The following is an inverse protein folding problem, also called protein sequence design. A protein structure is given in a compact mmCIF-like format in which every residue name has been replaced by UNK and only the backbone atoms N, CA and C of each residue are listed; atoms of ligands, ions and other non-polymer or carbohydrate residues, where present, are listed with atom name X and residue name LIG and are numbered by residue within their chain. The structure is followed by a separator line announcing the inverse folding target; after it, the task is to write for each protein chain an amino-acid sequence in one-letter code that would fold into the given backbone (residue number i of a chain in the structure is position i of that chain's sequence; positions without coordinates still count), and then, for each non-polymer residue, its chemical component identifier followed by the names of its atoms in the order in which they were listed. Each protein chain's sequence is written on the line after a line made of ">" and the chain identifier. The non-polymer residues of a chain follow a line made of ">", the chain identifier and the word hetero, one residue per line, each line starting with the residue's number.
data_IF_605563195641
#
_entry.id   IF_605563195641
#
_cell.length_a   1.000
_cell.length_b   1.000
_cell.length_c   1.000
_cell.angle_alpha   90.00
_cell.angle_beta   90.00
_cell.angle_gamma   90.00
#
_symmetry.space_group_name_H-M   'P 1'
#
loop_
_entity.id
_entity.type
_entity.pdbx_description
1 polymer ?
#
# COMPACT_ATOMS: atom_id res chain seq x y z
N UNK A 1 -10.25 -12.80 -3.21
CA UNK A 1 -11.30 -14.31 -2.74
C UNK A 1 -12.17 -13.22 -2.83
N UNK A 2 -13.24 -14.16 -3.50
CA UNK A 2 -14.65 -13.86 -3.40
C UNK A 2 -15.86 -14.08 -2.01
N UNK A 3 -16.63 -12.98 -1.28
CA UNK A 3 -17.04 -13.33 0.08
C UNK A 3 -18.18 -12.43 -0.13
N UNK A 4 -19.13 -12.92 0.19
CA UNK A 4 -20.40 -12.38 0.33
C UNK A 4 -20.13 -11.40 1.98
N UNK A 5 -20.00 -10.34 1.40
CA UNK A 5 -19.93 -9.07 2.19
C UNK A 5 -21.47 -8.21 3.20
N UNK A 6 -22.71 -8.72 2.77
CA UNK A 6 -23.58 -8.23 3.43
C UNK A 6 -23.79 -9.80 4.46
N UNK A 7 -24.20 -9.13 5.75
CA UNK A 7 -24.03 -9.73 6.45
C UNK A 7 -25.84 -9.31 7.27
N UNK A 8 -26.42 -10.64 8.09
CA UNK A 8 -27.59 -10.38 8.84
C UNK A 8 -27.77 -11.15 9.46
N UNK A 9 -28.23 -10.24 11.22
CA UNK A 9 -27.88 -10.65 12.21
C UNK A 9 -29.60 -11.92 12.57
N UNK A 10 -29.06 -13.00 13.19
CA UNK A 10 -30.37 -13.48 13.07
C UNK A 10 -30.84 -13.45 14.95
N UNK A 11 -30.50 -12.56 15.55
CA UNK A 11 -31.02 -12.27 16.75
C UNK A 11 -31.92 -10.52 16.78
N UNK A 12 -31.82 -9.74 15.73
CA UNK A 12 -32.15 -8.68 15.62
C UNK A 12 -32.58 -8.16 14.65
N UNK A 13 -32.33 -9.09 13.61
CA UNK A 13 -32.59 -8.69 12.16
C UNK A 13 -31.63 -7.45 11.13
N UNK A 14 -30.93 -6.92 11.75
CA UNK A 14 -29.72 -5.70 11.58
C UNK A 14 -29.25 -6.24 10.88
N UNK A 15 -28.73 -5.53 9.02
CA UNK A 15 -27.81 -6.19 8.65
C UNK A 15 -26.61 -4.97 8.28
N UNK A 16 -25.64 -4.96 8.04
CA UNK A 16 -24.49 -4.47 7.77
C UNK A 16 -23.51 -5.08 7.01
N UNK A 17 -22.26 -4.19 6.53
CA UNK A 17 -21.46 -5.27 5.55
C UNK A 17 -19.96 -5.42 7.01
N UNK A 18 -20.17 -5.83 6.12
CA UNK A 18 -18.47 -6.62 6.61
C UNK A 18 -17.05 -6.22 6.05
N UNK A 19 -17.83 -5.57 5.00
CA UNK A 19 -16.41 -4.43 4.47
C UNK A 19 -16.00 -3.66 4.84
N UNK A 20 -17.33 -2.94 5.79
CA UNK A 20 -17.36 -2.00 6.37
C UNK A 20 -17.00 -1.76 7.88
N UNK A 21 -17.09 -2.95 8.45
CA UNK A 21 -17.02 -3.49 9.94
C UNK A 21 -15.79 -4.30 10.57
N UNK A 22 -15.45 -5.09 9.30
CA UNK A 22 -14.64 -6.24 9.15
C UNK A 22 -14.89 -7.28 10.34
N UNK A 23 -15.79 -7.19 10.86
CA UNK A 23 -16.78 -8.14 12.02
C UNK A 23 -17.70 -8.81 11.70
N UNK A 24 -17.62 -10.05 11.71
CA UNK A 24 -19.36 -11.05 11.81
C UNK A 24 -20.31 -10.53 13.56
N UNK A 25 -19.73 -9.80 14.03
CA UNK A 25 -20.62 -9.29 15.10
C UNK A 25 -21.37 -7.92 14.98
N UNK A 26 -22.66 -8.75 14.74
CA UNK A 26 -23.58 -7.49 14.74
C UNK A 26 -23.28 -6.22 15.71
N UNK A 27 -23.07 -5.20 14.91
CA UNK A 27 -22.62 -3.59 15.24
C UNK A 27 -24.15 -3.27 16.53
N UNK A 28 -25.54 -3.48 15.93
CA UNK A 28 -26.40 -3.49 16.99
C UNK A 28 -26.47 -3.63 18.36
N UNK A 29 -26.43 -5.22 18.39
CA UNK A 29 -26.95 -6.02 19.60
C UNK A 29 -25.24 -6.89 20.20
N UNK A 30 -24.18 -6.64 19.45
CA UNK A 30 -23.44 -7.67 19.95
C UNK A 30 -22.95 -9.20 19.47
N UNK A 31 -24.02 -9.76 19.02
CA UNK A 31 -24.38 -10.58 18.58
C UNK A 31 -23.64 -11.55 17.47
N UNK A 32 -22.82 -12.76 17.72
CA UNK A 32 -22.14 -13.25 16.79
C UNK A 32 -23.09 -14.23 15.90
N UNK A 33 -24.12 -14.29 15.68
CA UNK A 33 -25.18 -15.40 14.94
C UNK A 33 -25.53 -14.33 13.74
N UNK A 34 -24.91 -14.82 12.71
CA UNK A 34 -25.05 -13.77 11.59
C UNK A 34 -24.96 -14.58 10.40
N UNK A 35 -25.63 -14.56 9.25
CA UNK A 35 -25.30 -14.91 7.76
C UNK A 35 -25.51 -14.02 6.82
N UNK A 36 -23.99 -14.43 5.53
CA UNK A 36 -23.75 -14.08 4.74
C UNK A 36 -25.46 -13.90 3.73
N UNK A 37 -25.60 -13.05 3.38
CA UNK A 37 -26.91 -12.40 2.34
C UNK A 37 -25.83 -11.77 1.47
N UNK A 38 -26.90 -11.10 0.27
CA UNK A 38 -26.48 -10.82 -0.94
C UNK A 38 -25.40 -11.53 -1.91
N UNK A 39 -24.52 -10.58 -3.09
CA UNK A 39 -23.79 -11.00 -4.12
C UNK A 39 -22.49 -11.30 -3.33
N UNK A 40 -21.79 -12.29 -4.11
CA UNK A 40 -20.28 -12.34 -3.65
C UNK A 40 -19.80 -11.48 -4.37
N UNK A 41 -18.55 -10.70 -3.76
CA UNK A 41 -17.65 -9.73 -4.30
C UNK A 41 -16.05 -9.81 -4.00
N UNK A 42 -15.36 -9.38 -5.05
CA UNK A 42 -13.71 -9.74 -4.76
C UNK A 42 -13.28 -8.93 -3.51
N UNK A 43 -12.57 -9.30 -2.78
CA UNK A 43 -12.26 -8.81 -1.57
C UNK A 43 -10.67 -9.14 -1.50
N UNK A 44 -10.03 -7.99 -1.21
CA UNK A 44 -8.10 -8.30 -0.87
C UNK A 44 -8.36 -7.30 0.15
N UNK A 45 -8.63 -6.25 0.57
CA UNK A 45 -8.28 -5.10 1.17
C UNK A 45 -8.63 -5.57 2.78
N UNK A 46 -8.35 -6.22 3.48
CA UNK A 46 -8.34 -6.09 5.25
C UNK A 46 -8.38 -5.11 5.60
N UNK A 47 -9.27 -4.84 6.80
CA UNK A 47 -9.21 -3.68 7.69
C UNK A 47 -8.67 -3.43 8.41
N UNK A 48 -7.09 -2.79 8.47
CA UNK A 48 -5.95 -2.81 9.42
C UNK A 48 -5.42 -1.48 9.29
N UNK A 49 -5.70 -0.70 10.54
CA UNK A 49 -4.29 0.87 10.80
C UNK A 49 -3.38 -0.22 10.97
N UNK A 50 -2.28 1.53 10.20
CA UNK A 50 -0.70 0.88 10.93
C UNK A 50 -0.78 1.42 12.13
N UNK A 51 -0.52 1.33 13.32
CA UNK A 51 -0.34 2.24 14.64
C UNK A 51 1.50 2.01 15.22
N UNK A 52 2.11 2.76 14.67
CA UNK A 52 4.27 3.19 15.16
C UNK A 52 3.94 3.54 16.62
N UNK A 53 2.82 3.96 17.36
CA UNK A 53 2.94 4.01 18.22
C UNK A 53 4.07 3.17 19.71
N UNK A 54 3.76 2.53 19.26
CA UNK A 54 4.73 1.51 20.01
C UNK A 54 6.47 1.41 19.84
N UNK A 55 6.43 1.16 18.59
CA UNK A 55 7.55 1.47 17.86
C UNK A 55 8.38 2.78 18.45
N UNK A 56 7.42 4.18 18.12
CA UNK A 56 8.30 5.14 18.76
C UNK A 56 8.79 5.45 19.73
N UNK A 57 7.63 4.79 21.05
CA UNK A 57 8.38 4.66 22.10
C UNK A 57 9.58 3.60 22.45
N UNK A 58 9.65 2.47 21.80
CA UNK A 58 10.85 1.87 21.71
C UNK A 58 12.28 2.76 21.04
N UNK A 59 12.03 3.47 20.18
CA UNK A 59 13.18 4.20 19.45
C UNK A 59 13.48 5.28 20.28
N UNK A 60 12.78 5.98 20.71
CA UNK A 60 13.08 6.77 22.25
C UNK A 60 13.79 6.50 23.25
N UNK A 61 12.96 5.06 23.41
CA UNK A 61 13.80 4.69 24.95
C UNK A 61 14.95 3.99 24.65
N UNK A 62 15.45 3.68 23.63
CA UNK A 62 16.55 2.51 23.00
C UNK A 62 17.42 3.00 21.62
N UNK A 63 17.45 2.36 20.50
CA UNK A 63 18.00 2.59 19.49
C UNK A 63 16.97 2.10 18.09
N UNK A 64 17.04 2.62 17.68
CA UNK A 64 16.38 2.27 15.85
C UNK A 64 16.61 0.53 15.66
N UNK A 65 17.66 0.05 16.10
CA UNK A 65 18.84 -1.27 16.30
C UNK A 65 18.05 -2.60 16.83
N UNK A 66 17.77 -1.89 17.66
CA UNK A 66 16.87 -2.76 18.76
C UNK A 66 15.62 -2.73 18.56
N UNK A 67 14.82 -1.83 18.09
CA UNK A 67 13.40 -1.09 17.57
C UNK A 67 13.47 -2.34 16.08
N UNK A 68 14.04 -2.68 15.50
CA UNK A 68 13.98 -2.75 14.25
C UNK A 68 13.25 -4.42 14.04
N UNK A 69 13.61 -5.46 15.04
CA UNK A 69 12.74 -6.61 14.86
C UNK A 69 11.49 -6.85 14.53
N UNK A 70 11.01 -5.57 15.91
CA UNK A 70 9.43 -5.49 16.18
C UNK A 70 9.10 -5.45 15.16
N UNK A 71 9.24 -3.86 14.86
CA UNK A 71 9.43 -3.12 13.90
C UNK A 71 8.42 -3.22 12.08
N UNK A 72 10.05 -4.19 11.94
CA UNK A 72 9.68 -4.88 10.73
C UNK A 72 8.74 -6.21 10.37
N UNK A 73 8.46 -6.75 11.66
CA UNK A 73 7.23 -7.70 11.64
C UNK A 73 6.06 -6.85 11.57
N UNK A 74 6.01 -6.18 12.30
CA UNK A 74 4.76 -5.45 12.25
C UNK A 74 4.63 -4.87 10.87
N UNK A 75 5.04 -4.25 10.66
CA UNK A 75 5.29 -3.51 8.82
C UNK A 75 4.94 -4.26 7.98
N UNK A 76 5.80 -5.31 8.08
CA UNK A 76 5.28 -6.76 7.21
C UNK A 76 4.08 -7.45 7.20
N UNK A 77 3.41 -7.22 8.42
CA UNK A 77 2.28 -7.58 8.76
C UNK A 77 0.69 -6.65 8.60
N UNK A 78 1.19 -5.98 8.62
CA UNK A 78 0.23 -4.47 7.90
C UNK A 78 0.56 -4.59 5.96
N UNK A 79 1.24 -4.69 5.64
CA UNK A 79 1.60 -4.84 4.12
C UNK A 79 1.00 -5.79 3.66
N UNK A 80 1.25 -7.13 4.31
CA UNK A 80 0.38 -8.47 4.06
C UNK A 80 -0.75 -8.11 3.74
N UNK A 81 -1.24 -7.58 4.97
CA UNK A 81 -2.98 -7.34 4.80
C UNK A 81 -3.38 -6.59 4.11
N UNK A 82 -3.10 -5.46 3.59
CA UNK A 82 -2.96 -4.49 2.68
C UNK A 82 -3.52 -4.98 1.31
N UNK A 83 -4.34 -4.75 1.00
CA UNK A 83 -4.90 -5.13 -0.54
C UNK A 83 -5.93 -3.49 -0.86
N UNK A 84 -6.04 -3.65 -1.88
CA UNK A 84 -7.02 -2.88 -2.92
C UNK A 84 -8.42 -3.26 -3.58
N UNK A 85 -8.94 -4.04 -3.21
CA UNK A 85 -10.35 -4.59 -3.81
C UNK A 85 -10.97 -4.51 -2.51
N UNK A 86 -12.11 -3.82 -2.07
CA UNK A 86 -12.79 -3.49 -0.89
C UNK A 86 -14.60 -3.78 -1.70
N UNK A 87 -14.76 -5.00 -1.06
CA UNK A 87 -16.28 -5.41 -1.75
C UNK A 87 -16.61 -5.51 -3.17
N UNK A 88 -15.72 -5.58 -4.26
CA UNK A 88 -16.07 -5.42 -5.67
C UNK A 88 -15.35 -3.55 -6.03
N UNK A 89 -15.04 -2.80 -5.33
CA UNK A 89 -14.70 -1.16 -5.54
C UNK A 89 -13.02 -1.48 -5.20
N UNK A 90 -12.46 -0.92 -6.21
CA UNK A 90 -11.14 -0.86 -6.58
C UNK A 90 -10.67 0.80 -5.25
N UNK A 91 -9.91 0.37 -4.22
CA UNK A 91 -9.28 1.42 -3.94
C UNK A 91 -7.75 2.17 -4.26
N UNK A 92 -7.73 3.40 -4.46
CA UNK A 92 -6.62 3.96 -4.70
C UNK A 92 -5.23 3.27 -3.70
N UNK A 93 -3.70 3.50 -4.67
CA UNK A 93 -2.53 3.75 -3.85
C UNK A 93 -2.65 4.18 -3.19
N UNK A 94 -2.98 4.56 -1.91
CA UNK A 94 -2.41 5.57 -0.79
C UNK A 94 -1.25 5.73 -0.68
N UNK A 95 -1.04 6.71 0.01
CA UNK A 95 0.73 7.03 0.95
C UNK A 95 1.18 6.40 2.04
N UNK A 96 -0.04 5.79 2.92
CA UNK A 96 0.12 4.99 3.95
C UNK A 96 0.94 3.89 3.31
N UNK A 97 0.30 3.09 2.63
CA UNK A 97 1.23 1.51 2.13
C UNK A 97 2.51 1.82 1.54
N UNK A 98 2.88 3.30 0.75
CA UNK A 98 3.98 3.24 0.61
C UNK A 98 4.86 3.72 1.53
N UNK A 99 4.60 4.67 2.47
CA UNK A 99 5.14 4.96 3.39
C UNK A 99 5.49 4.25 4.65
N UNK A 100 4.79 2.92 4.27
CA UNK A 100 4.96 1.59 5.25
C UNK A 100 6.56 0.32 4.34
N UNK A 101 5.90 0.92 3.43
CA UNK A 101 7.50 -0.32 2.43
C UNK A 101 8.60 0.63 2.90
N UNK A 102 8.49 1.98 3.37
CA UNK A 102 9.81 2.70 2.65
C UNK A 102 10.37 2.76 4.04
N UNK A 103 9.55 2.49 4.90
CA UNK A 103 10.30 2.80 6.28
C UNK A 103 10.70 1.09 6.80
N UNK A 104 9.87 0.20 6.11
CA UNK A 104 10.56 -1.21 6.27
C UNK A 104 12.11 -1.04 5.33
N UNK A 105 11.99 -0.57 4.47
CA UNK A 105 13.49 -0.83 3.36
C UNK A 105 14.41 0.11 4.02
N UNK A 106 13.99 1.77 4.74
CA UNK A 106 14.57 2.24 5.85
C UNK A 106 15.33 1.91 6.78
N UNK A 107 14.79 1.01 7.69
CA UNK A 107 15.06 0.76 9.12
C UNK A 107 16.05 -0.83 9.24
N UNK A 108 15.96 -1.23 7.89
CA UNK A 108 16.53 -2.62 7.07
C UNK A 108 18.45 -1.99 6.78
N UNK A 109 18.30 -0.92 6.52
CA UNK A 109 19.78 0.02 6.11
C UNK A 109 20.26 0.19 7.16
N UNK A 110 19.43 1.16 8.54
CA UNK A 110 20.09 1.21 9.52
C UNK A 110 20.73 0.33 10.25
N UNK A 111 19.71 -0.96 10.64
CA UNK A 111 19.62 -1.64 11.50
C UNK A 111 20.74 -3.07 11.42
N UNK A 112 21.48 -3.04 9.85
CA UNK A 112 22.38 -3.86 9.07
C UNK A 112 23.42 -2.73 9.06
N UNK A 113 23.78 -1.58 9.25
CA UNK A 113 24.62 -0.66 8.91
C UNK A 113 25.65 -0.80 10.68
N UNK A 114 26.77 -0.76 10.49
CA UNK A 114 27.43 -0.91 11.96
C UNK A 114 27.60 0.51 12.82
N UNK A 115 27.52 1.19 12.11
CA UNK A 115 27.45 2.58 12.12
C UNK A 115 26.64 3.86 11.09
N UNK A 116 25.46 3.88 11.07
CA UNK A 116 23.92 4.71 10.18
C UNK A 116 25.12 6.00 10.49
N UNK A 117 24.82 6.78 9.38
CA UNK A 117 24.83 8.40 10.02
C UNK A 117 23.27 9.19 10.67
N UNK A 118 23.42 10.36 10.85
CA UNK A 118 22.53 10.85 11.80
C UNK A 118 21.45 11.28 11.03
N UNK A 119 21.79 11.34 9.27
CA UNK A 119 21.04 12.00 8.39
C UNK A 119 20.22 10.30 8.11
N UNK A 120 20.46 9.17 8.20
CA UNK A 120 19.93 7.99 7.87
C UNK A 120 19.13 7.23 9.33
N UNK A 121 19.59 7.84 9.98
CA UNK A 121 18.52 7.68 11.63
C UNK A 121 17.57 8.73 11.63
N UNK A 122 18.00 10.22 11.45
CA UNK A 122 16.82 11.11 11.20
C UNK A 122 15.56 10.85 10.29
N UNK A 123 16.31 10.11 9.37
CA UNK A 123 15.47 9.75 7.91
C UNK A 123 14.22 8.59 8.65
N UNK A 124 14.85 7.69 8.99
CA UNK A 124 13.84 6.32 9.77
C UNK A 124 13.06 7.10 10.99
N UNK A 125 13.62 8.22 11.97
CA UNK A 125 12.60 8.92 12.48
C UNK A 125 11.50 9.51 11.94
N UNK A 126 11.69 9.95 10.77
CA UNK A 126 10.69 11.20 10.58
C UNK A 126 9.83 9.68 9.85
N UNK A 127 10.22 8.85 9.35
CA UNK A 127 9.18 8.22 8.65
C UNK A 127 7.71 7.32 10.06
N UNK A 128 8.67 6.78 10.70
CA UNK A 128 8.39 6.03 11.98
C UNK A 128 7.23 7.44 12.72
N UNK A 129 7.58 8.67 12.26
CA UNK A 129 6.28 9.86 12.83
C UNK A 129 5.38 9.86 12.07
N UNK A 130 5.65 9.54 10.86
CA UNK A 130 4.12 9.99 9.87
C UNK A 130 3.97 8.86 9.21
N UNK A 131 4.32 8.03 9.07
CA UNK A 131 4.04 7.12 7.90
C UNK A 131 2.80 6.53 8.14
N UNK A 132 2.42 6.37 9.99
CA UNK A 132 0.78 6.04 10.20
C UNK A 132 -0.22 6.84 9.43
N UNK A 133 0.44 8.43 9.55
CA UNK A 133 -0.90 9.32 9.41
C UNK A 133 -0.71 10.06 7.86
N UNK A 134 0.08 9.07 6.84
CA UNK A 134 0.00 8.62 5.62
C UNK A 134 0.67 10.02 5.06
N UNK A 135 1.56 10.96 5.63
CA UNK A 135 2.97 11.46 5.03
C UNK A 135 4.22 10.89 4.55
N UNK A 136 4.49 10.99 3.68
CA UNK A 136 6.01 10.79 3.11
C UNK A 136 7.04 11.61 3.57
N UNK A 137 8.04 11.97 3.44
CA UNK A 137 8.66 12.68 2.82
C UNK A 137 9.12 13.47 1.29
N UNK A 138 9.55 14.33 1.38
CA UNK A 138 9.57 14.76 0.25
C UNK A 138 11.06 13.96 -0.80
N UNK A 139 11.13 14.13 -1.96
CA UNK A 139 12.14 13.80 -3.02
C UNK A 139 13.98 14.43 -2.30
N UNK A 140 13.72 15.79 -1.61
CA UNK A 140 14.81 15.98 -1.42
C UNK A 140 15.44 16.36 0.12
N UNK A 141 14.02 15.14 0.73
CA UNK A 141 14.38 15.02 1.95
C UNK A 141 15.19 13.99 1.76
N UNK A 142 15.54 12.86 1.15
CA UNK A 142 15.73 11.66 0.84
C UNK A 142 17.34 11.78 1.03
N UNK A 143 17.51 11.04 2.11
CA UNK A 143 18.99 10.86 1.92
C UNK A 143 20.04 9.96 0.86
N UNK A 144 21.18 10.34 0.28
CA UNK A 144 21.21 9.76 -0.97
C UNK A 144 21.58 7.93 -0.81
N UNK A 145 21.88 7.59 0.82
CA UNK A 145 21.77 5.90 0.83
C UNK A 145 20.38 5.57 0.93
N UNK A 146 19.70 5.99 1.04
CA UNK A 146 18.34 5.62 1.19
C UNK A 146 17.45 5.78 0.12
N UNK A 147 18.12 6.38 -1.40
CA UNK A 147 17.56 6.38 -3.14
C UNK A 147 16.91 4.97 -3.31
N UNK A 148 18.02 3.78 -3.18
CA UNK A 148 18.11 2.67 -3.02
C UNK A 148 16.67 1.82 -3.02
N UNK A 149 16.76 2.21 -1.20
CA UNK A 149 15.81 1.37 -0.70
C UNK A 149 14.17 2.02 -0.42
N UNK A 150 14.21 3.49 -0.88
CA UNK A 150 12.73 4.15 -1.48
C UNK A 150 12.35 3.11 -2.95
N UNK A 151 13.22 3.25 -3.63
CA UNK A 151 13.24 3.07 -5.31
C UNK A 151 12.35 1.10 -5.21
N UNK A 152 13.08 0.60 -3.98
CA UNK A 152 12.83 -0.72 -3.73
C UNK A 152 11.61 -1.04 -3.32
N UNK A 153 11.28 -0.05 -2.37
CA UNK A 153 10.28 -0.05 -1.36
C UNK A 153 8.77 0.21 -2.39
N UNK A 154 8.86 1.32 -2.78
CA UNK A 154 7.69 1.79 -3.89
C UNK A 154 7.33 0.76 -5.19
N UNK A 155 8.36 0.13 -5.39
CA UNK A 155 8.14 -0.89 -6.83
C UNK A 155 7.44 -2.12 -6.33
N UNK A 156 7.81 -2.38 -4.64
CA UNK A 156 6.81 -3.44 -4.05
C UNK A 156 5.45 -3.29 -3.92
N UNK A 157 5.14 -1.87 -3.26
CA UNK A 157 3.94 -1.17 -3.17
C UNK A 157 3.34 -1.40 -4.51
N UNK A 158 3.84 -0.90 -5.37
CA UNK A 158 3.31 -0.82 -6.90
C UNK A 158 2.75 -2.14 -7.50
N UNK A 159 3.80 -3.42 -6.96
CA UNK A 159 3.54 -4.37 -7.46
C UNK A 159 2.47 -5.16 -6.84
N UNK A 160 2.24 -5.12 -5.10
CA UNK A 160 0.84 -5.58 -4.86
C UNK A 160 -0.43 -4.58 -5.27
N UNK A 161 -0.22 -3.38 -5.65
CA UNK A 161 -1.11 -2.57 -6.10
C UNK A 161 -2.01 -2.85 -7.54
N UNK A 162 -0.85 -3.27 -8.50
CA UNK A 162 -0.89 -3.96 -10.12
C UNK A 162 -1.46 -5.09 -10.04
N UNK A 163 -1.23 -6.45 -9.03
CA UNK A 163 -2.03 -7.50 -8.79
C UNK A 163 -3.19 -7.52 -8.78
N UNK A 164 -3.71 -6.58 -7.56
CA UNK A 164 -5.25 -6.55 -7.13
C UNK A 164 -5.74 -5.75 -8.45
N UNK A 165 -5.05 -4.96 -9.25
CA UNK A 165 -5.83 -4.02 -10.09
C UNK A 165 -6.03 -5.03 -11.38
N UNK A 166 -4.99 -6.19 -11.43
CA UNK A 166 -5.05 -7.45 -12.83
C UNK A 166 -6.21 -8.28 -12.08
N UNK A 167 -6.27 -8.17 -11.01
CA UNK A 167 -7.64 -9.29 -10.47
C UNK A 167 -8.65 -8.40 -10.38
N UNK A 168 -8.93 -7.22 -10.39
CA UNK A 168 -10.35 -6.58 -10.67
C UNK A 168 -10.69 -6.15 -11.84
N UNK A 169 -9.92 -6.16 -13.01
CA UNK A 169 -9.89 -6.07 -14.20
C UNK A 169 -10.31 -7.31 -15.05
N UNK A 170 -9.99 -8.80 -14.35
CA UNK A 170 -10.92 -9.56 -14.28
C UNK A 170 -12.27 -9.90 -14.16
N UNK A 171 -12.60 -8.88 -13.71
CA UNK A 171 -14.13 -9.01 -13.31
C UNK A 171 -14.84 -7.75 -13.86
N UNK A 172 -13.95 -6.32 -14.71
CA UNK A 172 -14.02 -5.13 -15.08
C UNK A 172 -13.43 -5.20 -16.14
N UNK A 173 -13.44 -5.66 -16.94
CA UNK A 173 -12.49 -5.78 -18.31
C UNK A 173 -12.27 -4.14 -19.14
N UNK A 174 -10.94 -3.58 -19.46
CA UNK A 174 -11.22 -2.72 -19.62
C UNK A 174 -9.28 -2.55 -20.56
N UNK A 175 -9.50 -3.08 -21.62
CA UNK A 175 -8.28 -3.76 -22.46
C UNK A 175 -7.30 -2.27 -22.73
N UNK A 176 -7.70 -1.68 -22.49
CA UNK A 176 -6.74 -0.33 -22.64
C UNK A 176 -5.83 0.12 -21.41
N UNK A 177 -6.68 -0.05 -20.55
CA UNK A 177 -6.12 0.19 -18.70
C UNK A 177 -5.07 -1.18 -19.00
N UNK A 178 -5.51 -2.43 -19.06
CA UNK A 178 -4.83 -3.24 -19.21
C UNK A 178 -3.46 -3.15 -19.91
N UNK A 179 -3.46 -3.16 -21.25
CA UNK A 179 -2.21 -2.44 -22.27
C UNK A 179 -1.33 -1.56 -21.43
N UNK A 180 -2.23 -0.31 -20.74
CA UNK A 180 -0.76 0.20 -19.76
C UNK A 180 -0.74 -0.05 -18.58
N UNK A 181 -1.28 -0.71 -17.82
CA UNK A 181 -0.87 -1.84 -16.86
C UNK A 181 0.16 -2.43 -16.16
N UNK A 182 0.04 -3.39 -18.16
CA UNK A 182 1.35 -4.25 -18.66
C UNK A 182 2.67 -3.52 -18.45
N UNK A 183 2.98 -1.85 -19.41
CA UNK A 183 3.75 -0.93 -19.46
C UNK A 183 4.45 -0.68 -18.15
N UNK A 184 3.61 -0.08 -17.16
CA UNK A 184 3.44 -0.18 -15.78
C UNK A 184 4.34 -0.81 -14.87
N UNK A 185 4.09 -2.22 -15.23
CA UNK A 185 4.58 -3.52 -14.52
C UNK A 185 5.63 -3.92 -15.13
N UNK A 186 6.38 -3.32 -15.92
CA UNK A 186 7.87 -3.53 -17.02
C UNK A 186 8.64 -2.29 -16.20
N UNK A 187 8.04 -1.46 -15.98
CA UNK A 187 8.88 -0.54 -15.34
C UNK A 187 9.45 -1.14 -14.15
N UNK A 188 8.56 -1.66 -12.95
CA UNK A 188 7.81 -1.66 -11.83
C UNK A 188 9.57 -3.21 -11.98
N UNK A 189 9.65 -4.03 -12.70
CA UNK A 189 10.73 -5.03 -13.15
C UNK A 189 11.77 -4.78 -13.03
N UNK A 190 12.15 -3.48 -13.79
CA UNK A 190 13.10 -3.22 -14.10
C UNK A 190 13.63 -2.14 -12.90
N UNK A 191 12.97 -2.04 -12.14
CA UNK A 191 13.25 -0.78 -10.86
C UNK A 191 13.78 -2.23 -9.88
N UNK A 192 12.94 -3.25 -9.80
CA UNK A 192 13.13 -4.14 -8.68
C UNK A 192 14.58 -5.25 -9.21
N UNK A 193 15.09 -5.04 -10.71
CA UNK A 193 16.50 -5.61 -11.47
C UNK A 193 17.23 -4.97 -11.20
N UNK A 194 17.12 -4.03 -10.63
CA UNK A 194 17.98 -2.57 -10.30
C UNK A 194 18.05 -2.49 -8.89
N UNK A 195 17.20 -3.37 -8.34
CA UNK A 195 17.56 -3.73 -6.88
C UNK A 195 17.25 -1.49 -6.15
N UNK A 196 15.93 -1.37 -7.23
CA UNK A 196 15.71 0.02 -6.48
C UNK A 196 16.82 0.97 -6.92
N UNK A 197 17.71 0.98 -7.67
CA UNK A 197 18.58 1.88 -8.75
C UNK A 197 18.42 2.60 -9.62
N UNK A 198 17.18 3.57 -9.47
CA UNK A 198 16.75 4.42 -10.42
C UNK A 198 16.29 5.90 -9.49
N UNK A 199 16.08 6.88 -10.21
CA UNK A 199 15.95 8.33 -9.63
C UNK A 199 14.97 8.46 -8.71
N UNK A 200 14.51 9.00 -8.16
CA UNK A 200 13.51 9.33 -7.10
C UNK A 200 12.32 9.92 -7.73
N UNK A 201 12.74 10.63 -8.55
CA UNK A 201 11.13 11.37 -9.52
C UNK A 201 11.02 9.91 -10.37
N UNK A 202 11.65 9.07 -11.05
CA UNK A 202 10.95 7.75 -11.76
C UNK A 202 9.69 7.27 -10.77
N UNK A 203 10.85 7.29 -9.63
CA UNK A 203 10.25 6.43 -8.71
C UNK A 203 8.44 7.23 -8.33
N UNK A 204 8.56 8.22 -8.01
CA UNK A 204 7.10 8.89 -7.99
C UNK A 204 6.44 9.02 -9.32
N UNK A 205 7.01 9.19 -10.61
CA UNK A 205 6.04 8.92 -11.84
C UNK A 205 5.26 7.47 -11.90
N UNK A 206 6.36 6.11 -11.40
CA UNK A 206 5.57 5.13 -11.30
C UNK A 206 4.64 5.27 -10.31
N UNK A 207 4.30 5.86 -9.44
CA UNK A 207 3.32 6.10 -8.01
C UNK A 207 1.71 6.77 -8.85
N UNK A 208 2.72 7.74 -9.89
CA UNK A 208 1.57 8.63 -10.32
C UNK A 208 1.08 8.24 -11.14
N UNK A 209 1.39 7.32 -12.08
CA UNK A 209 0.71 6.81 -13.24
C UNK A 209 -0.04 5.33 -12.52
N UNK A 210 0.41 4.72 -11.40
CA UNK A 210 -0.47 3.58 -10.70
C UNK A 210 -1.67 4.31 -10.55
N UNK A 211 -2.06 5.81 -9.48
CA UNK A 211 -2.95 6.76 -9.02
C UNK A 211 -3.91 7.25 -10.50
N UNK A 212 -3.28 7.55 -11.73
CA UNK A 212 -3.76 7.58 -12.75
C UNK A 212 -4.27 6.51 -13.38
N UNK A 213 -4.27 5.29 -13.30
CA UNK A 213 -4.76 4.11 -13.61
C UNK A 213 -6.31 4.32 -12.97
N UNK A 214 -5.52 4.55 -11.52
CA UNK A 214 -7.35 4.32 -10.47
C UNK A 214 -8.07 5.30 -10.90
N UNK A 215 -7.80 6.39 -11.20
CA UNK A 215 -8.67 7.71 -11.91
C UNK A 215 -9.43 7.24 -13.16
N UNK A 216 -8.88 6.92 -14.08
CA UNK A 216 -9.33 6.75 -15.87
C UNK A 216 -10.27 5.62 -14.90
N UNK A 217 -9.88 4.61 -14.15
CA UNK A 217 -10.90 3.58 -14.20
C UNK A 217 -12.37 3.90 -13.45
N UNK A 218 -11.95 4.62 -12.44
CA UNK A 218 -12.77 4.81 -10.85
C UNK A 218 -14.44 6.07 -11.70
N UNK A 219 -13.19 7.10 -12.20
CA UNK A 219 -13.85 8.24 -12.74
C UNK A 219 -14.07 8.66 -14.09
N UNK A 220 -14.17 7.62 -15.04
CA UNK A 220 -14.07 6.86 -16.63
C UNK A 220 -12.77 8.05 -17.15
N UNK A 221 -12.10 8.55 -16.64
CA UNK A 221 -11.01 9.54 -17.05
C UNK A 221 -10.24 9.14 -18.39
N UNK A 222 -10.78 9.25 -19.21
CA UNK A 222 -9.70 9.39 -20.66
C UNK A 222 -8.24 10.24 -20.46
N UNK A 223 -8.44 11.08 -20.07
CA UNK A 223 -7.61 11.93 -19.60
C UNK A 223 -6.24 11.54 -18.86
N UNK A 224 -7.08 10.73 -17.49
CA UNK A 224 -5.52 10.53 -16.39
C UNK A 224 -5.12 9.19 -17.22
N UNK A 225 -6.32 8.48 -18.43
CA UNK A 225 -5.65 7.39 -18.42
C UNK A 225 -4.50 7.95 -19.72
N UNK A 226 -4.75 9.25 -20.32
CA UNK A 226 -3.64 9.30 -21.89
C UNK A 226 -2.05 10.13 -20.89
N UNK A 227 -2.13 10.44 -18.99
CA UNK A 227 -0.99 10.92 -18.90
C UNK A 227 -0.26 10.07 -18.35
N UNK A 228 -1.26 8.74 -17.74
CA UNK A 228 -0.63 7.73 -17.33
C UNK A 228 0.19 6.78 -18.49
N UNK A 229 0.12 7.38 -19.74
CA UNK A 229 0.71 6.29 -20.74
C UNK A 229 1.88 7.50 -21.29
N UNK A 230 1.67 8.61 -21.56
CA UNK A 230 2.62 9.46 -21.24
C UNK A 230 4.23 9.70 -20.22
N UNK A 231 3.09 9.69 -19.11
CA UNK A 231 4.32 9.26 -18.00
C UNK A 231 5.20 8.30 -18.25
N UNK A 232 4.84 6.96 -18.35
CA UNK A 232 5.57 6.05 -18.52
C UNK A 232 6.31 5.88 -19.93
N UNK A 233 6.30 6.26 -20.73
CA UNK A 233 6.21 6.71 -22.44
C UNK A 233 7.57 7.45 -22.32
N UNK A 234 8.07 8.52 -20.80
CA UNK A 234 9.03 9.34 -21.01
C UNK A 234 10.15 8.43 -19.61
N UNK A 235 9.62 7.63 -19.28
CA UNK A 235 10.97 7.00 -18.33
C UNK A 235 11.22 5.51 -19.77
N UNK A 236 11.42 5.43 -20.94
CA UNK A 236 12.28 4.96 -21.75
C UNK A 236 13.59 5.58 -22.16
#
# INVERSE_FOLDING_TARGET
>A
MEIRGERECKECDHRWSYYETGSVSCPQCGSLRSVGVGDRARHTAMQVDLDLSAHRSAVGDGSIRDAAPALKSDLRDYIRKTGYIRGGELLPLEDTPLAAHELLHAVDVVARSNRPTDDEQLYVITLLRRADEGERPDTDAVPDSMTDARGLAYAEAIDAYCRDLSTWLDDNPNPEVRTTLETLSNHRKRVEALAGAVSLSESESLVEAARELHTALVDDDLDALASARDTLAALF
#
